data_IF_884795837507
#
_entry.id   IF_884795837507
#
_cell.length_a   1.000
_cell.length_b   1.000
_cell.length_c   1.000
_cell.angle_alpha   90.00
_cell.angle_beta   90.00
_cell.angle_gamma   90.00
#
_symmetry.space_group_name_H-M   'P 1'
#
loop_
_entity.id
_entity.type
_entity.pdbx_description
1 polymer ?
#
# COMPACT_ATOMS: atom_id res chain seq x y z
N UNK A 1 40.41 -31.41 -39.27
CA UNK A 1 40.68 -30.65 -38.21
C UNK A 1 39.82 -29.71 -38.19
N UNK A 2 38.30 -29.86 -37.65
CA UNK A 2 37.53 -28.59 -37.25
C UNK A 2 37.70 -28.53 -36.20
N UNK A 3 37.68 -27.20 -35.38
CA UNK A 3 37.89 -27.30 -34.21
C UNK A 3 36.19 -26.19 -33.78
N UNK A 4 35.81 -27.17 -33.29
CA UNK A 4 34.34 -26.73 -32.48
C UNK A 4 34.13 -25.69 -31.46
N UNK A 5 33.90 -24.27 -31.74
CA UNK A 5 33.86 -23.34 -30.56
C UNK A 5 32.47 -23.11 -29.64
N UNK A 6 32.32 -23.98 -28.63
CA UNK A 6 31.46 -23.82 -27.50
C UNK A 6 31.42 -22.76 -26.94
N UNK A 7 30.87 -21.52 -27.35
CA UNK A 7 30.46 -20.52 -26.67
C UNK A 7 29.65 -20.89 -24.96
N UNK A 8 29.82 -21.38 -23.87
CA UNK A 8 29.15 -21.54 -22.88
C UNK A 8 28.33 -20.07 -22.74
N UNK A 9 27.08 -20.04 -22.51
CA UNK A 9 26.24 -18.93 -22.24
C UNK A 9 26.13 -19.23 -20.60
N UNK A 10 26.88 -18.58 -19.63
CA UNK A 10 26.71 -18.65 -18.30
C UNK A 10 25.90 -17.47 -17.93
N UNK A 11 24.56 -18.31 -17.62
CA UNK A 11 23.38 -17.95 -16.77
C UNK A 11 23.92 -17.54 -15.24
N UNK A 12 23.62 -16.20 -15.27
CA UNK A 12 24.16 -15.52 -13.61
C UNK A 12 22.80 -15.52 -13.25
N UNK A 13 22.60 -16.63 -12.20
CA UNK A 13 21.94 -16.82 -11.34
C UNK A 13 21.84 -15.82 -9.71
N UNK A 14 21.04 -14.20 -10.47
CA UNK A 14 21.09 -13.62 -9.35
C UNK A 14 20.10 -14.09 -8.01
N UNK A 15 20.95 -13.84 -6.73
CA UNK A 15 20.19 -14.80 -6.01
C UNK A 15 19.34 -13.49 -5.18
N UNK A 16 18.49 -12.88 -4.92
CA UNK A 16 18.16 -11.94 -4.51
C UNK A 16 17.61 -12.18 -3.04
N UNK A 17 18.45 -12.16 -2.22
CA UNK A 17 17.95 -12.22 -0.28
C UNK A 17 17.86 -11.42 0.27
N UNK A 18 16.26 -10.89 0.51
CA UNK A 18 15.49 -9.92 0.74
C UNK A 18 16.22 -10.12 3.11
N UNK A 19 17.45 -9.05 3.04
CA UNK A 19 17.60 -9.09 4.35
C UNK A 19 16.84 -8.23 5.33
N UNK A 20 15.83 -8.92 5.63
CA UNK A 20 15.00 -8.08 7.05
C UNK A 20 16.16 -8.01 7.97
N UNK A 21 16.80 -6.97 8.56
CA UNK A 21 17.29 -7.07 9.59
C UNK A 21 16.57 -7.37 10.79
N UNK A 22 16.80 -8.36 11.50
CA UNK A 22 16.25 -8.60 12.82
C UNK A 22 16.84 -7.34 14.15
N UNK A 23 16.13 -6.44 14.74
CA UNK A 23 16.51 -5.58 15.66
C UNK A 23 15.67 -6.31 16.68
N UNK A 24 16.21 -6.59 17.98
CA UNK A 24 15.43 -6.93 19.09
C UNK A 24 14.22 -6.07 19.30
N UNK A 25 13.04 -6.28 20.09
CA UNK A 25 12.28 -5.37 20.49
C UNK A 25 12.56 -4.78 22.14
N UNK A 26 13.11 -3.91 21.89
CA UNK A 26 12.96 -3.10 23.62
C UNK A 26 11.79 -2.79 23.90
N UNK A 27 11.49 -3.34 24.87
CA UNK A 27 9.79 -3.59 25.79
C UNK A 27 9.82 -2.65 26.93
N UNK A 28 9.47 -1.41 26.37
CA UNK A 28 8.87 -0.43 27.41
C UNK A 28 8.68 -1.12 28.90
N UNK A 29 9.43 -0.60 30.50
CA UNK A 29 8.61 -1.19 31.31
C UNK A 29 7.47 -0.14 31.83
N UNK A 30 6.91 -1.33 32.36
CA UNK A 30 5.03 -0.84 32.74
C UNK A 30 5.45 -0.25 33.57
N UNK A 31 4.60 1.27 33.65
CA UNK A 31 3.93 2.06 34.54
C UNK A 31 3.38 1.50 35.33
N UNK A 32 3.46 1.53 36.91
CA UNK A 32 2.76 1.34 37.82
C UNK A 32 1.47 2.11 38.40
N UNK A 33 0.42 1.42 38.37
CA UNK A 33 -1.11 2.58 38.38
C UNK A 33 -1.18 2.94 40.56
N UNK A 34 -0.79 3.99 40.38
CA UNK A 34 -1.17 4.30 41.81
C UNK A 34 -3.02 4.49 41.73
N UNK A 35 -3.56 3.30 42.90
CA UNK A 35 -4.73 3.94 43.45
C UNK A 35 -4.96 5.25 43.92
N UNK A 36 -6.07 5.76 44.19
CA UNK A 36 -6.06 6.49 45.31
C UNK A 36 -7.95 6.58 45.36
N UNK A 37 -8.48 6.24 46.87
CA UNK A 37 -9.83 6.21 47.19
C UNK A 37 -10.67 7.12 46.96
N UNK A 38 -12.06 6.63 46.98
CA UNK A 38 -13.09 7.13 48.13
C UNK A 38 -13.20 8.41 47.92
N UNK A 39 -14.62 8.29 47.25
CA UNK A 39 -15.35 9.67 48.06
C UNK A 39 -16.78 9.45 47.67
N UNK A 40 -17.68 8.80 48.26
CA UNK A 40 -19.24 8.21 48.37
C UNK A 40 -20.19 10.08 48.60
N UNK A 41 -21.00 10.47 48.45
CA UNK A 41 -22.11 11.21 49.26
C UNK A 41 -23.41 10.99 47.74
N UNK A 42 -24.38 10.47 49.22
CA UNK A 42 -26.20 10.18 48.44
C UNK A 42 -26.87 10.81 48.32
N UNK A 43 -27.94 10.83 48.07
CA UNK A 43 -29.53 11.50 48.05
C UNK A 43 -29.56 12.60 47.66
N UNK A 44 -31.14 12.66 46.53
CA UNK A 44 -31.91 12.87 46.88
C UNK A 44 -33.24 12.58 45.81
N UNK A 45 -33.88 12.02 46.58
CA UNK A 45 -35.32 11.84 45.38
C UNK A 45 -36.32 12.73 45.79
N UNK A 46 -37.69 12.55 44.72
CA UNK A 46 -39.11 13.42 44.49
C UNK A 46 -39.26 13.90 43.46
N UNK A 47 -40.21 14.23 42.51
CA UNK A 47 -41.23 13.67 42.59
C UNK A 47 -42.68 13.37 41.50
N UNK A 48 -43.33 12.62 41.13
CA UNK A 48 -44.74 12.59 40.58
C UNK A 48 -45.22 14.01 40.45
N UNK A 49 -45.31 14.19 39.19
CA UNK A 49 -47.15 14.83 38.95
C UNK A 49 -47.91 14.28 37.49
N UNK A 50 -48.78 13.18 37.35
CA UNK A 50 -49.26 12.93 36.34
C UNK A 50 -50.33 14.34 36.05
N UNK A 51 -50.62 14.58 34.61
CA UNK A 51 -51.98 15.00 34.44
C UNK A 51 -52.96 14.79 33.43
N UNK A 52 -54.45 13.95 33.38
CA UNK A 52 -54.83 13.51 32.44
C UNK A 52 -55.85 14.83 31.52
N UNK A 53 -56.16 14.45 29.93
CA UNK A 53 -57.32 14.55 29.86
C UNK A 53 -57.14 16.00 29.12
N UNK A 54 -57.42 15.92 27.70
CA UNK A 54 -58.81 15.76 27.07
C UNK A 54 -58.80 15.38 25.58
N UNK A 55 -59.73 14.48 25.25
CA UNK A 55 -60.14 14.09 23.64
C UNK A 55 -60.84 15.24 23.54
N UNK A 56 -60.73 15.91 21.79
CA UNK A 56 -61.55 16.44 21.11
C UNK A 56 -62.04 15.93 19.53
N UNK A 57 -62.74 15.22 19.44
CA UNK A 57 -63.12 14.87 18.09
C UNK A 57 -63.37 16.37 16.71
N UNK A 58 -62.59 16.31 16.18
CA UNK A 58 -62.73 17.04 14.77
C UNK A 58 -62.53 16.28 13.30
N UNK A 59 -63.62 15.91 12.69
CA UNK A 59 -63.92 15.40 11.60
C UNK A 59 -62.87 15.45 9.97
N UNK A 60 -63.28 15.21 9.08
CA UNK A 60 -61.84 14.87 8.37
C UNK A 60 -61.98 15.82 6.97
N UNK A 61 -60.43 15.72 6.62
CA UNK A 61 -60.29 17.02 5.40
C UNK A 61 -59.50 16.13 4.40
N UNK A 62 -60.28 16.00 3.43
CA UNK A 62 -59.73 16.11 2.06
C UNK A 62 -58.41 15.57 1.67
N UNK A 63 -57.86 14.67 0.74
CA UNK A 63 -57.02 13.85 0.15
C UNK A 63 -57.06 14.68 -0.77
N UNK A 64 -55.38 15.69 -0.37
CA UNK A 64 -54.34 16.22 -1.34
C UNK A 64 -53.50 15.29 -1.63
N UNK A 65 -53.45 15.24 -2.64
CA UNK A 65 -52.44 14.19 -3.48
C UNK A 65 -50.24 14.26 -3.06
N UNK A 66 -50.40 13.61 -1.95
CA UNK A 66 -48.87 13.33 -1.72
C UNK A 66 -48.15 12.88 -2.70
N UNK A 67 -47.27 13.77 -3.30
CA UNK A 67 -46.08 13.92 -4.10
C UNK A 67 -44.93 12.73 -3.44
N UNK A 68 -44.83 12.18 -3.95
CA UNK A 68 -43.68 10.98 -3.88
C UNK A 68 -42.49 11.57 -2.93
N UNK A 69 -42.46 11.40 -2.15
CA UNK A 69 -41.01 11.62 -1.39
C UNK A 69 -40.13 10.94 -1.62
N UNK A 70 -38.66 11.30 -2.44
CA UNK A 70 -38.05 10.99 -2.43
C UNK A 70 -37.43 9.79 -1.84
N UNK A 71 -36.91 8.51 -2.27
CA UNK A 71 -36.14 7.31 -1.29
C UNK A 71 -34.87 7.95 -1.37
N UNK A 72 -34.51 8.16 0.00
CA UNK A 72 -33.35 8.80 0.26
C UNK A 72 -32.61 7.47 -0.02
N UNK A 73 -31.21 7.15 -0.79
CA UNK A 73 -31.07 6.24 -1.07
C UNK A 73 -29.95 6.15 0.29
N UNK A 74 -30.42 4.95 1.28
CA UNK A 74 -29.55 5.02 2.68
C UNK A 74 -28.12 4.31 2.43
N UNK A 75 -27.52 5.58 1.90
CA UNK A 75 -25.45 5.17 1.53
C UNK A 75 -25.01 4.01 2.33
N UNK A 76 -25.09 3.05 1.91
CA UNK A 76 -24.59 1.79 3.13
C UNK A 76 -23.17 2.70 3.24
N UNK A 77 -22.65 2.78 4.87
CA UNK A 77 -21.60 3.31 5.31
C UNK A 77 -20.15 2.87 4.07
N UNK A 78 -19.30 3.25 4.03
CA UNK A 78 -18.59 2.80 3.41
C UNK A 78 -17.57 1.48 3.70
N UNK A 79 -17.01 0.62 2.96
CA UNK A 79 -16.78 -0.37 3.90
C UNK A 79 -15.13 0.15 3.81
N UNK A 80 -14.66 -0.50 4.65
CA UNK A 80 -12.62 -0.16 4.97
C UNK A 80 -12.39 -0.80 4.30
N UNK A 81 -10.95 -0.13 3.66
CA UNK A 81 -10.23 -0.21 2.35
C UNK A 81 -8.73 -1.35 2.33
N UNK A 82 -8.29 -1.76 2.17
CA UNK A 82 -7.06 -2.75 1.99
C UNK A 82 -6.43 -2.42 0.34
N UNK A 83 -5.21 -1.74 0.33
CA UNK A 83 -4.19 -1.74 -0.75
C UNK A 83 -3.18 -2.79 -0.52
N UNK A 84 -3.40 -3.82 -1.07
CA UNK A 84 -2.37 -4.85 -1.16
C UNK A 84 -1.71 -4.59 -2.14
N UNK A 85 0.32 -4.23 -2.17
CA UNK A 85 1.16 -4.50 -3.03
C UNK A 85 1.87 -5.17 -3.08
N UNK A 86 1.95 -5.77 -4.36
CA UNK A 86 3.47 -7.05 -4.47
C UNK A 86 4.51 -6.90 -5.18
N UNK A 87 5.92 -6.44 -3.85
CA UNK A 87 7.09 -5.99 -4.83
C UNK A 87 7.77 -7.08 -5.47
N UNK A 88 8.78 -6.81 -6.28
CA UNK A 88 9.28 -7.59 -7.22
C UNK A 88 9.35 -8.37 -8.58
N UNK A 89 8.09 -7.88 -8.99
CA UNK A 89 8.34 -8.39 -10.40
C UNK A 89 8.82 -7.83 -11.32
N UNK A 90 9.18 -8.53 -12.41
CA UNK A 90 10.06 -8.21 -13.21
C UNK A 90 10.93 -9.39 -14.25
N UNK A 91 11.42 -10.38 -13.06
CA UNK A 91 12.14 -11.38 -13.69
C UNK A 91 11.54 -12.96 -13.94
N UNK A 92 10.30 -13.24 -13.57
CA UNK A 92 10.05 -14.14 -13.72
C UNK A 92 10.24 -14.80 -12.06
N UNK A 93 9.64 -14.30 -11.14
CA UNK A 93 9.88 -14.23 -9.81
C UNK A 93 8.96 -16.01 -9.14
N UNK A 94 9.72 -16.84 -8.45
CA UNK A 94 8.59 -17.62 -7.77
C UNK A 94 7.78 -16.80 -7.15
N UNK A 95 6.19 -17.53 -7.54
CA UNK A 95 4.95 -16.97 -7.02
C UNK A 95 4.80 -15.47 -7.68
N UNK A 96 4.86 -15.35 -8.79
CA UNK A 96 4.53 -14.53 -9.99
C UNK A 96 2.95 -15.37 -10.29
N UNK A 97 2.93 -15.84 -10.75
CA UNK A 97 1.65 -16.59 -11.40
C UNK A 97 0.69 -16.74 -9.94
N UNK A 98 1.10 -17.12 -8.39
CA UNK A 98 0.23 -17.32 -7.84
C UNK A 98 -0.71 -16.15 -7.45
N UNK A 99 0.79 -14.72 -7.40
CA UNK A 99 -0.25 -13.36 -6.93
C UNK A 99 -1.15 -13.21 -7.97
N UNK A 100 -0.62 -12.98 -9.33
CA UNK A 100 -1.72 -12.93 -10.10
C UNK A 100 -3.05 -13.45 -10.15
N UNK A 101 -3.17 -14.60 -10.07
CA UNK A 101 -4.33 -15.54 -9.36
C UNK A 101 -5.06 -15.21 -8.23
N UNK A 102 -4.62 -14.02 -7.89
CA UNK A 102 -5.59 -13.69 -6.53
C UNK A 102 -6.39 -13.63 -6.64
N UNK A 103 -7.76 -13.89 -6.21
CA UNK A 103 -9.05 -13.04 -6.36
C UNK A 103 -9.51 -11.98 -5.99
N UNK A 104 -8.71 -11.08 -6.07
CA UNK A 104 -9.10 -10.08 -5.59
C UNK A 104 -8.03 -8.88 -6.30
N UNK A 105 -8.60 -7.34 -6.25
CA UNK A 105 -7.94 -6.88 -7.06
C UNK A 105 -6.27 -6.31 -5.93
N UNK A 106 -4.97 -6.00 -6.71
CA UNK A 106 -4.27 -5.98 -6.16
C UNK A 106 -3.36 -4.98 -6.80
N UNK A 107 -2.06 -4.68 -6.24
CA UNK A 107 -1.69 -3.80 -6.86
C UNK A 107 0.05 -4.17 -7.23
N UNK A 108 0.27 -5.00 -8.84
CA UNK A 108 2.14 -4.95 -8.95
C UNK A 108 2.88 -3.89 -9.27
N UNK A 109 4.42 -3.98 -8.44
CA UNK A 109 5.50 -3.03 -8.57
C UNK A 109 6.21 -4.29 -8.89
N UNK A 110 6.42 -3.45 -10.32
CA UNK A 110 7.39 -4.05 -11.02
C UNK A 110 8.76 -3.89 -10.94
N UNK A 111 9.87 -3.90 -11.23
CA UNK A 111 11.60 -3.78 -11.10
C UNK A 111 11.37 -3.58 -12.56
N UNK A 112 12.58 -2.49 -13.22
CA UNK A 112 12.62 -1.71 -14.26
C UNK A 112 13.91 -2.76 -14.85
N UNK A 113 13.63 -2.35 -16.30
CA UNK A 113 15.17 -2.93 -16.88
C UNK A 113 15.38 -5.00 -16.54
N UNK A 114 14.55 -5.60 -15.96
CA UNK A 114 14.67 -6.87 -16.00
C UNK A 114 14.13 -7.88 -17.29
N UNK A 115 14.21 -8.89 -17.01
CA UNK A 115 14.06 -9.98 -18.38
C UNK A 115 12.42 -9.83 -18.49
N UNK A 116 11.30 -9.49 -17.42
CA UNK A 116 10.27 -9.65 -17.80
C UNK A 116 9.28 -8.69 -17.26
N UNK A 117 10.15 -7.32 -17.36
CA UNK A 117 9.47 -6.52 -16.55
C UNK A 117 8.08 -5.66 -17.74
N UNK A 118 8.58 -5.62 -18.89
CA UNK A 118 7.20 -5.37 -19.33
C UNK A 118 5.95 -6.07 -20.13
N UNK A 119 6.28 -7.33 -19.82
CA UNK A 119 5.53 -8.64 -19.70
C UNK A 119 4.26 -8.69 -18.75
N UNK A 120 5.41 -8.09 -17.22
CA UNK A 120 4.73 -8.50 -16.04
C UNK A 120 3.89 -7.37 -16.09
N UNK A 121 4.45 -6.14 -16.20
CA UNK A 121 3.49 -5.03 -16.20
C UNK A 121 2.31 -4.65 -17.22
N UNK A 122 2.37 -5.24 -18.38
CA UNK A 122 0.98 -5.65 -19.14
C UNK A 122 0.31 -6.20 -18.87
N UNK A 123 0.38 -7.95 -17.78
CA UNK A 123 -0.33 -8.83 -18.07
C UNK A 123 -0.85 -8.63 -16.49
N UNK A 124 -0.27 -7.92 -15.91
CA UNK A 124 -0.94 -6.83 -14.35
C UNK A 124 -2.30 -5.83 -15.18
N UNK A 125 -1.59 -4.95 -15.91
CA UNK A 125 -2.63 -4.21 -16.76
C UNK A 125 -4.08 -4.47 -16.74
N UNK A 126 -3.64 -5.62 -18.09
CA UNK A 126 -4.80 -6.61 -18.56
C UNK A 126 -5.70 -7.38 -17.58
N UNK A 127 -5.14 -7.48 -16.42
CA UNK A 127 -6.15 -7.86 -15.68
C UNK A 127 -7.13 -6.85 -14.38
N UNK A 128 -6.72 -5.66 -15.15
CA UNK A 128 -7.32 -4.41 -14.09
C UNK A 128 -6.56 -4.00 -13.20
N UNK A 129 -5.17 -4.46 -12.77
CA UNK A 129 -4.22 -4.45 -11.61
C UNK A 129 -3.65 -2.85 -11.72
N UNK A 130 -3.57 -2.45 -10.94
CA UNK A 130 -2.79 -1.30 -10.55
C UNK A 130 -1.20 -2.12 -11.15
N UNK A 131 -0.31 -0.91 -11.60
CA UNK A 131 0.81 -1.01 -11.78
C UNK A 131 2.13 0.14 -11.42
N UNK A 132 3.17 -0.56 -10.73
CA UNK A 132 3.89 0.86 -9.84
C UNK A 132 5.34 0.16 -10.56
N UNK A 133 5.92 1.36 -10.89
CA UNK A 133 7.69 1.21 -10.86
C UNK A 133 8.07 0.80 -9.52
N UNK A 134 8.89 -0.46 -8.99
CA UNK A 134 9.45 -0.35 -7.99
C UNK A 134 10.61 -0.30 -8.36
N UNK A 135 11.43 1.01 -7.65
CA UNK A 135 12.49 1.96 -7.99
C UNK A 135 12.93 1.55 -7.25
N UNK A 136 14.38 0.68 -7.71
CA UNK A 136 15.78 0.42 -6.83
C UNK A 136 16.57 1.73 -6.38
N UNK A 137 17.00 1.72 -5.23
CA UNK A 137 16.79 2.88 -4.48
C UNK A 137 18.45 2.40 -3.14
N UNK A 138 19.35 3.23 -3.21
CA UNK A 138 20.34 2.96 -2.39
C UNK A 138 20.14 2.45 -1.05
N UNK A 139 20.05 1.67 -0.30
CA UNK A 139 20.30 0.72 1.32
C UNK A 139 20.82 2.13 2.00
N UNK A 140 20.72 1.93 2.90
CA UNK A 140 22.05 1.82 4.29
C UNK A 140 22.96 1.15 4.17
N UNK A 141 22.44 0.08 4.15
CA UNK A 141 23.17 -1.34 4.24
C UNK A 141 23.00 -2.29 3.25
N UNK A 142 23.50 -3.18 2.88
CA UNK A 142 22.72 -4.05 1.41
C UNK A 142 24.19 -4.72 0.44
N UNK A 143 24.03 -5.46 -0.17
CA UNK A 143 25.47 -5.76 -1.29
C UNK A 143 24.78 -4.84 -2.06
N UNK A 144 25.20 -4.23 -3.02
CA UNK A 144 24.96 -3.71 -4.48
C UNK A 144 24.51 -4.43 -5.69
N UNK A 145 24.56 -5.58 -5.72
CA UNK A 145 24.30 -6.66 -6.34
C UNK A 145 22.41 -7.13 -5.81
N UNK A 146 21.91 -6.66 -4.77
CA UNK A 146 20.55 -6.92 -4.12
C UNK A 146 19.70 -5.21 -4.72
N UNK A 147 20.24 -4.86 -5.52
CA UNK A 147 19.51 -3.56 -5.83
C UNK A 147 18.71 -3.46 -7.76
N UNK A 148 19.26 -4.54 -8.06
CA UNK A 148 19.40 -4.57 -9.48
C UNK A 148 19.96 -3.35 -10.30
N UNK A 149 19.46 -3.44 -11.58
CA UNK A 149 19.24 -2.46 -12.53
C UNK A 149 19.00 -1.38 -12.34
N UNK A 150 19.78 0.14 -13.17
CA UNK A 150 19.01 0.72 -12.57
C UNK A 150 19.10 1.59 -11.49
N UNK A 151 19.42 0.96 -10.57
CA UNK A 151 19.29 1.78 -9.31
C UNK A 151 19.47 3.11 -9.06
N UNK A 152 19.15 4.12 -7.95
CA UNK A 152 19.38 5.70 -7.58
C UNK A 152 20.38 5.53 -6.20
N UNK A 153 21.08 6.71 -6.19
CA UNK A 153 22.29 5.95 -5.93
C UNK A 153 22.27 8.01 -4.98
N UNK A 154 22.64 7.84 -3.66
CA UNK A 154 22.91 8.95 -3.18
C UNK A 154 24.26 10.03 -3.83
N UNK A 155 25.17 9.51 -4.16
CA UNK A 155 26.30 9.90 -5.18
C UNK A 155 26.31 10.22 -6.54
N UNK A 156 25.11 9.97 -7.07
CA UNK A 156 24.36 10.86 -8.05
C UNK A 156 24.35 11.87 -8.07
N UNK A 157 24.68 13.11 -9.42
CA UNK A 157 24.40 14.46 -9.71
C UNK A 157 22.61 14.15 -9.71
N UNK A 158 21.86 15.52 -9.62
CA UNK A 158 20.76 15.84 -9.75
C UNK A 158 20.12 15.10 -11.10
N UNK A 159 21.03 15.50 -12.17
CA UNK A 159 20.46 15.29 -13.81
C UNK A 159 20.89 13.99 -13.90
N UNK A 160 21.74 13.33 -13.17
CA UNK A 160 21.53 11.63 -13.38
C UNK A 160 20.57 10.76 -12.38
N UNK A 161 20.34 11.20 -11.05
CA UNK A 161 18.85 10.91 -10.61
C UNK A 161 18.32 11.23 -11.76
N UNK A 162 17.55 12.17 -11.92
CA UNK A 162 16.11 12.69 -12.78
C UNK A 162 16.51 11.33 -13.90
N UNK A 163 17.39 11.62 -14.69
CA UNK A 163 17.60 10.68 -15.82
C UNK A 163 17.25 8.74 -15.48
N UNK A 164 17.56 8.49 -14.25
CA UNK A 164 17.27 7.33 -13.69
C UNK A 164 15.95 7.34 -13.82
N UNK A 165 15.36 8.19 -13.03
CA UNK A 165 13.85 8.30 -12.60
C UNK A 165 13.05 8.02 -14.01
N UNK A 166 13.02 9.02 -14.67
CA UNK A 166 12.88 8.90 -15.81
C UNK A 166 12.80 7.64 -16.84
N UNK A 167 13.85 6.97 -16.69
CA UNK A 167 14.38 5.81 -17.84
C UNK A 167 13.64 4.86 -17.06
N UNK A 168 13.60 4.53 -15.92
CA UNK A 168 13.07 3.57 -15.50
C UNK A 168 11.25 3.43 -15.31
N UNK A 169 10.16 4.91 -15.51
CA UNK A 169 9.03 4.89 -16.03
C UNK A 169 8.84 5.03 -17.19
N UNK A 170 9.72 4.96 -18.25
CA UNK A 170 9.58 4.80 -19.64
C UNK A 170 9.77 2.97 -19.98
N UNK A 171 10.66 2.42 -19.25
CA UNK A 171 10.44 0.97 -19.27
C UNK A 171 9.45 0.08 -18.42
N UNK A 172 8.97 0.69 -17.26
CA UNK A 172 7.47 0.09 -16.31
C UNK A 172 6.19 0.74 -17.18
N UNK A 173 5.77 0.36 -18.40
CA UNK A 173 4.20 0.58 -19.25
C UNK A 173 3.05 0.46 -17.92
N UNK A 174 2.08 1.76 -18.46
CA UNK A 174 0.96 1.54 -17.22
C UNK A 174 0.88 1.91 -15.85
N UNK A 175 2.30 2.39 -15.34
CA UNK A 175 2.70 2.83 -13.96
C UNK A 175 1.97 4.06 -13.58
N UNK A 176 0.93 3.77 -12.89
CA UNK A 176 0.20 4.93 -11.93
C UNK A 176 0.83 5.63 -10.93
N UNK A 177 2.58 4.85 -10.56
CA UNK A 177 2.78 5.88 -9.78
C UNK A 177 4.46 5.22 -8.93
N UNK A 178 5.01 4.88 -8.47
CA UNK A 178 6.63 4.79 -8.07
C UNK A 178 6.70 4.06 -6.69
N UNK A 179 6.97 2.78 -6.48
CA UNK A 179 7.41 2.71 -4.87
C UNK A 179 8.93 2.50 -4.83
N UNK A 180 9.50 2.09 -4.10
CA UNK A 180 10.98 2.09 -4.02
C UNK A 180 11.24 0.76 -3.33
N UNK A 181 12.36 0.04 -4.09
CA UNK A 181 13.28 -1.27 -3.49
C UNK A 181 14.49 -0.73 -3.06
N UNK A 182 14.40 -1.47 -1.56
CA UNK A 182 15.00 -1.11 -0.66
C UNK A 182 15.05 0.18 -0.49
N UNK A 183 15.74 0.88 -0.27
CA UNK A 183 15.68 2.82 -0.78
C UNK A 183 16.07 3.32 0.85
N UNK A 184 16.63 2.34 2.23
CA UNK A 184 16.36 2.86 3.30
C UNK A 184 17.56 4.46 3.39
N UNK A 185 18.45 4.57 3.07
CA UNK A 185 19.47 6.03 2.65
C UNK A 185 18.78 6.73 1.71
N UNK A 186 18.44 6.37 0.51
CA UNK A 186 17.33 7.45 -0.42
C UNK A 186 16.65 8.52 0.41
N UNK A 187 15.39 7.25 0.53
CA UNK A 187 14.40 7.97 1.55
C UNK A 187 14.56 8.82 2.60
N UNK A 188 15.75 8.71 3.13
CA UNK A 188 16.58 9.88 4.01
C UNK A 188 17.32 11.20 3.49
N UNK A 189 17.06 11.15 2.46
CA UNK A 189 18.00 12.21 1.68
C UNK A 189 16.93 13.16 0.72
N UNK A 190 16.71 14.29 1.46
CA UNK A 190 15.96 15.32 1.06
C UNK A 190 16.63 15.74 -0.52
N UNK A 191 17.61 15.82 -0.42
CA UNK A 191 18.12 16.07 -2.15
C UNK A 191 17.37 15.09 -3.28
N UNK A 192 17.84 13.88 -3.12
CA UNK A 192 17.30 13.02 -3.90
C UNK A 192 15.73 12.58 -4.16
N UNK A 193 15.66 12.55 -2.83
CA UNK A 193 13.69 12.45 -2.61
C UNK A 193 13.05 13.15 -3.52
N UNK A 194 13.44 14.85 -3.58
CA UNK A 194 12.83 15.84 -4.20
C UNK A 194 13.05 15.91 -5.23
N UNK A 195 13.95 14.87 -6.08
CA UNK A 195 14.15 14.83 -7.72
C UNK A 195 13.08 14.28 -8.03
N UNK A 196 13.22 12.34 -7.12
CA UNK A 196 12.15 11.64 -7.82
C UNK A 196 10.46 12.61 -7.33
N UNK A 197 9.97 12.67 -6.15
CA UNK A 197 9.12 13.24 -6.47
C UNK A 197 9.01 14.68 -6.99
N UNK A 198 9.81 15.20 -7.67
CA UNK A 198 9.48 16.14 -9.08
C UNK A 198 8.87 15.49 -10.31
N UNK A 199 9.90 14.25 -10.70
CA UNK A 199 9.82 14.14 -11.62
C UNK A 199 7.89 13.25 -11.52
N UNK A 200 7.72 12.74 -10.22
CA UNK A 200 6.15 11.44 -10.10
C UNK A 200 5.15 13.11 -10.32
N UNK A 201 5.30 14.25 -9.86
CA UNK A 201 4.31 15.27 -9.77
C UNK A 201 4.66 16.00 -11.45
N UNK A 202 5.59 15.88 -12.14
CA UNK A 202 5.81 16.25 -13.68
C UNK A 202 5.02 15.23 -14.50
N UNK A 203 4.92 13.96 -13.89
CA UNK A 203 4.43 12.68 -14.81
C UNK A 203 3.06 12.35 -14.50
N UNK A 204 2.22 13.35 -13.36
CA UNK A 204 0.66 12.81 -12.93
C UNK A 204 0.96 12.03 -11.96
N UNK A 205 1.89 11.51 -11.24
CA UNK A 205 2.42 10.08 -10.71
C UNK A 205 2.04 10.34 -9.08
N UNK A 206 2.16 9.32 -8.53
CA UNK A 206 2.24 9.60 -6.75
C UNK A 206 3.20 8.31 -6.41
N UNK A 207 3.85 8.50 -5.39
CA UNK A 207 4.89 8.05 -4.72
C UNK A 207 4.26 7.19 -3.49
N UNK A 208 4.91 5.86 -3.20
CA UNK A 208 4.16 5.19 -2.09
C UNK A 208 5.55 4.99 -1.24
N UNK A 209 5.88 5.48 -0.18
CA UNK A 209 6.97 4.81 0.49
C UNK A 209 6.88 3.81 1.20
N UNK A 210 7.84 2.73 0.68
CA UNK A 210 7.57 0.76 0.97
C UNK A 210 7.95 1.06 2.77
N UNK A 211 8.55 2.46 3.18
CA UNK A 211 8.69 2.38 4.79
C UNK A 211 10.02 1.71 5.22
N UNK A 212 10.97 1.42 4.38
CA UNK A 212 12.24 0.48 4.88
C UNK A 212 12.88 1.24 5.78
N UNK A 213 12.76 2.60 5.95
CA UNK A 213 13.55 3.64 6.84
C UNK A 213 12.04 4.71 7.64
N UNK A 214 12.31 4.43 8.83
CA UNK A 214 11.73 4.82 10.12
C UNK A 214 11.86 6.59 9.96
N UNK A 215 13.11 7.24 9.32
CA UNK A 215 13.76 8.35 9.21
C UNK A 215 13.45 8.86 7.80
N UNK A 216 12.56 8.43 6.97
CA UNK A 216 12.33 8.80 5.41
C UNK A 216 11.74 10.26 5.56
N UNK A 217 11.91 11.12 4.55
CA UNK A 217 11.45 12.29 4.22
C UNK A 217 10.35 12.47 3.28
N UNK A 218 10.42 11.28 2.75
CA UNK A 218 9.49 11.24 1.31
C UNK A 218 7.87 11.87 1.98
N UNK A 219 7.49 11.09 2.50
CA UNK A 219 5.42 11.68 3.20
C UNK A 219 5.67 13.34 3.37
N UNK A 220 6.40 13.64 3.99
CA UNK A 220 6.45 15.18 4.74
C UNK A 220 7.28 15.87 3.09
N UNK A 221 8.02 15.40 2.31
CA UNK A 221 8.30 16.18 0.66
C UNK A 221 7.34 16.53 0.36
N UNK A 222 6.82 15.11 0.48
CA UNK A 222 5.29 14.93 -0.60
C UNK A 222 4.38 16.02 -0.68
N UNK A 223 3.81 16.03 0.92
CA UNK A 223 2.62 17.11 1.34
C UNK A 223 3.37 18.28 1.03
N UNK A 224 4.83 18.99 0.92
CA UNK A 224 5.37 20.00 0.66
C UNK A 224 4.93 20.24 -0.84
N UNK A 225 4.98 19.72 -1.89
CA UNK A 225 4.63 19.53 -3.06
C UNK A 225 3.34 19.42 -3.90
N UNK A 226 2.05 19.03 -2.77
CA UNK A 226 1.03 18.75 -3.08
C UNK A 226 0.79 17.56 -3.90
N UNK A 227 1.92 16.28 -3.39
CA UNK A 227 1.63 14.95 -3.43
C UNK A 227 0.95 14.31 -2.47
N UNK A 228 0.25 12.93 -2.77
CA UNK A 228 -0.43 12.15 -1.38
C UNK A 228 0.53 11.96 -0.85
N UNK A 229 1.17 12.05 0.52
CA UNK A 229 2.26 11.33 1.22
C UNK A 229 1.48 9.60 1.47
N UNK A 230 1.40 8.78 0.77
CA UNK A 230 1.13 7.41 0.43
C UNK A 230 2.43 6.48 1.50
N UNK A 231 2.48 5.84 2.34
CA UNK A 231 3.45 4.79 2.95
C UNK A 231 2.96 3.47 2.85
N UNK A 232 3.47 2.49 2.96
CA UNK A 232 3.45 1.01 3.83
C UNK A 232 2.79 1.36 5.24
N UNK A 233 2.26 0.42 5.43
CA UNK A 233 1.94 0.42 6.84
C UNK A 233 2.03 -1.19 7.68
N UNK A 234 2.27 -2.13 6.50
CA UNK A 234 2.56 -3.54 7.30
C UNK A 234 2.94 -4.37 5.85
N UNK A 235 4.41 -5.26 6.40
CA UNK A 235 4.87 -5.88 5.59
C UNK A 235 4.34 -7.21 5.97
N UNK A 236 3.93 -8.04 4.61
CA UNK A 236 3.06 -9.20 5.25
C UNK A 236 3.95 -10.46 4.97
N UNK A 237 5.08 -10.32 4.70
CA UNK A 237 6.13 -11.55 4.35
C UNK A 237 7.55 -10.76 5.60
N UNK A 238 7.95 -10.48 6.49
CA UNK A 238 9.13 -9.83 7.19
C UNK A 238 9.30 -11.57 7.85
N UNK A 239 8.14 -12.62 7.87
CA UNK A 239 8.38 -13.76 8.76
C UNK A 239 8.11 -14.63 7.43
N UNK A 240 8.82 -15.31 6.42
CA UNK A 240 8.60 -16.52 5.19
C UNK A 240 7.77 -17.28 5.58
N UNK A 241 6.58 -17.04 6.26
CA UNK A 241 5.60 -18.38 6.27
C UNK A 241 4.54 -17.92 5.71
N UNK A 242 3.63 -18.56 5.55
CA UNK A 242 2.60 -18.55 4.93
C UNK A 242 1.07 -18.32 6.16
N UNK A 243 1.75 -18.88 7.52
CA UNK A 243 0.96 -18.84 8.39
C UNK A 243 1.10 -17.20 8.60
N UNK A 244 2.59 -16.78 8.85
CA UNK A 244 2.67 -15.50 9.40
C UNK A 244 1.88 -14.56 8.29
N UNK A 245 2.34 -14.92 7.25
CA UNK A 245 1.06 -14.04 6.31
C UNK A 245 0.07 -13.58 6.63
N UNK A 246 -0.77 -15.16 6.79
CA UNK A 246 -2.18 -15.09 7.48
C UNK A 246 -2.13 -14.21 8.60
N UNK A 247 -1.47 -13.95 9.74
CA UNK A 247 -1.34 -13.33 10.94
C UNK A 247 -1.35 -11.65 10.68
N UNK A 248 -0.27 -11.82 9.91
CA UNK A 248 -0.27 -10.08 9.27
C UNK A 248 -1.37 -9.45 8.30
N UNK A 249 -2.36 -10.41 7.36
CA UNK A 249 -3.87 -9.93 7.05
C UNK A 249 -4.60 -9.76 7.95
N UNK A 250 -4.74 -10.57 9.50
CA UNK A 250 -5.72 -9.59 10.26
C UNK A 250 -5.00 -8.61 10.85
N UNK A 251 -3.84 -8.04 11.00
CA UNK A 251 -3.18 -7.03 11.43
C UNK A 251 -3.97 -5.99 10.43
N UNK A 252 -3.77 -6.17 9.35
CA UNK A 252 -4.18 -5.54 7.63
C UNK A 252 -5.61 -5.44 8.08
N UNK A 253 -6.11 -5.88 8.36
CA UNK A 253 -7.68 -5.43 8.47
C UNK A 253 -7.94 -4.89 9.68
N UNK A 254 -7.68 -4.98 10.54
CA UNK A 254 -7.90 -4.56 12.18
C UNK A 254 -7.32 -3.28 11.92
N UNK A 255 -6.16 -3.03 11.11
CA UNK A 255 -5.82 -1.25 11.10
C UNK A 255 -7.17 -0.70 10.12
N UNK A 256 -7.31 -1.56 8.84
CA UNK A 256 -8.32 -0.95 7.94
C UNK A 256 -9.42 -0.78 8.50
N UNK A 257 -10.48 -1.67 9.30
CA UNK A 257 -11.44 -1.16 10.48
C UNK A 257 -10.95 0.34 11.12
N UNK A 258 -10.11 0.03 12.03
CA UNK A 258 -10.11 1.55 12.66
C UNK A 258 -9.57 2.83 12.51
N UNK A 259 -8.86 2.42 11.23
CA UNK A 259 -8.47 3.74 10.39
C UNK A 259 -9.69 4.15 8.71
N UNK A 260 -9.95 3.37 8.62
CA UNK A 260 -10.99 3.22 6.99
C UNK A 260 -10.00 2.58 6.00
N UNK A 261 -8.98 2.53 6.47
CA UNK A 261 -8.00 2.06 5.66
C UNK A 261 -6.71 1.52 5.84
N UNK A 262 -5.95 0.54 4.78
CA UNK A 262 -4.66 -0.03 5.22
C UNK A 262 -3.80 -0.29 3.75
N UNK A 263 -2.98 0.30 3.97
CA UNK A 263 -1.84 0.09 2.66
C UNK A 263 -1.19 -1.89 3.18
N UNK A 264 -0.41 -2.50 2.59
CA UNK A 264 0.40 -3.77 3.09
C UNK A 264 0.89 -3.86 1.70
N UNK A 265 2.04 -4.45 1.83
CA UNK A 265 3.39 -4.81 1.19
C UNK A 265 3.92 -6.25 1.32
N UNK A 266 3.61 -7.11 0.07
CA UNK A 266 4.47 -8.95 0.52
C UNK A 266 5.15 -8.71 -1.01
N UNK A 267 5.75 -9.92 -1.59
CA UNK A 267 6.68 -9.93 -2.29
C UNK A 267 6.61 -10.98 -2.94
N UNK A 268 6.95 -11.21 -4.27
CA UNK A 268 7.36 -12.31 -5.17
C UNK A 268 8.54 -13.06 -4.95
N UNK A 269 9.16 -13.89 -5.17
CA UNK A 269 10.66 -14.60 -5.12
C UNK A 269 10.85 -15.65 -4.34
N UNK A 270 12.04 -15.83 -3.65
CA UNK A 270 12.19 -17.10 -2.64
C UNK A 270 11.08 -17.53 -2.44
N UNK A 271 9.96 -16.42 -1.61
CA UNK A 271 9.17 -17.19 -0.29
C UNK A 271 7.93 -16.81 -1.19
N UNK A 272 7.72 -16.17 -2.59
CA UNK A 272 6.61 -15.93 -3.22
C UNK A 272 5.19 -16.66 -3.07
N UNK A 273 5.97 -17.95 -3.20
CA UNK A 273 4.36 -18.88 -3.06
C UNK A 273 3.70 -18.97 -1.48
N UNK A 274 4.43 -19.29 -0.34
CA UNK A 274 4.44 -19.27 0.44
C UNK A 274 3.80 -17.47 1.00
N UNK A 275 4.53 -17.12 0.72
CA UNK A 275 3.15 -15.17 0.66
C UNK A 275 2.23 -15.47 -0.11
N UNK A 276 1.86 -15.96 -1.19
CA UNK A 276 0.91 -15.68 -2.13
C UNK A 276 -0.06 -16.42 -1.49
N UNK A 277 0.07 -17.75 -0.85
CA UNK A 277 -0.53 -18.43 0.01
C UNK A 277 -1.61 -17.93 0.84
N UNK A 278 -0.29 -17.31 1.46
CA UNK A 278 -0.91 -16.51 3.29
C UNK A 278 -1.57 -15.40 2.85
N UNK A 279 -1.72 -14.39 1.70
CA UNK A 279 -2.73 -13.49 0.87
C UNK A 279 -3.82 -14.35 0.81
N UNK A 280 -3.80 -15.40 -0.08
CA UNK A 280 -4.88 -16.04 -0.01
C UNK A 280 -6.09 -16.42 0.30
N UNK A 281 -5.63 -17.23 1.54
CA UNK A 281 -5.92 -17.50 3.00
C UNK A 281 -6.35 -16.47 4.04
N UNK A 282 -5.60 -15.27 3.46
CA UNK A 282 -6.18 -13.76 4.29
C UNK A 282 -7.23 -13.28 3.73
N UNK A 283 -7.20 -13.45 2.56
CA UNK A 283 -8.60 -12.97 2.09
C UNK A 283 -9.55 -13.18 2.18
N UNK A 284 -9.76 -14.87 1.79
CA UNK A 284 -10.77 -15.64 2.67
C UNK A 284 -11.70 -15.34 3.96
N UNK A 285 -10.50 -15.19 4.90
CA UNK A 285 -11.22 -14.61 6.58
C UNK A 285 -11.53 -13.15 6.14
N UNK A 286 -11.22 -12.67 5.41
CA UNK A 286 -11.62 -11.11 5.08
C UNK A 286 -12.35 -10.03 4.59
N UNK A 287 -12.66 -10.81 3.33
CA UNK A 287 -13.31 -10.46 2.03
C UNK A 287 -14.60 -9.64 2.96
N UNK A 288 -15.41 -10.24 3.94
CA UNK A 288 -16.56 -9.89 4.24
C UNK A 288 -17.13 -8.85 4.72
N UNK A 289 -15.62 -8.00 5.33
CA UNK A 289 -15.59 -6.98 6.56
C UNK A 289 -14.90 -5.84 6.15
N UNK A 290 -14.31 -6.24 4.57
CA UNK A 290 -13.42 -4.60 3.90
C UNK A 290 -13.39 -5.31 2.48
N UNK A 291 -13.27 -3.83 1.47
CA UNK A 291 -13.00 -4.01 0.35
C UNK A 291 -11.41 -4.05 0.00
N UNK A 292 -11.28 -4.83 -1.48
CA UNK A 292 -9.71 -4.94 -1.29
C UNK A 292 -10.06 -4.34 -2.79
N UNK A 293 -9.00 -3.08 -2.74
CA UNK A 293 -8.53 -1.75 -3.91
C UNK A 293 -7.29 -1.87 -4.25
N UNK A 294 -7.37 -1.43 -5.56
CA UNK A 294 -6.13 -1.01 -6.53
C UNK A 294 -5.43 0.21 -5.36
N UNK A 295 -4.15 0.58 -5.51
CA UNK A 295 -3.64 1.87 -5.01
C UNK A 295 -4.12 3.25 -5.82
N UNK A 296 -4.15 2.89 -6.64
CA UNK A 296 -4.58 4.07 -7.40
C UNK A 296 -6.14 4.74 -6.80
N UNK A 297 -6.77 3.91 -6.58
CA UNK A 297 -8.49 4.02 -5.88
C UNK A 297 -8.60 4.45 -4.56
N UNK A 298 -7.73 4.10 -3.97
CA UNK A 298 -7.52 4.38 -2.43
C UNK A 298 -7.18 6.07 -2.47
N UNK A 299 -6.06 6.05 -3.32
CA UNK A 299 -5.04 7.14 -3.30
C UNK A 299 -5.92 8.44 -3.85
N UNK A 300 -6.96 7.92 -4.69
CA UNK A 300 -7.79 9.41 -5.51
C UNK A 300 -8.60 9.23 -4.09
N UNK A 301 -8.97 8.48 -3.78
CA UNK A 301 -10.91 8.69 -2.48
C UNK A 301 -10.02 9.21 -0.94
N UNK A 302 -8.43 8.30 -0.59
CA UNK A 302 -8.40 9.03 0.44
C UNK A 302 -7.76 10.70 0.49
N UNK A 303 -6.99 10.60 -0.64
CA UNK A 303 -6.04 12.41 -0.91
C UNK A 303 -6.72 12.82 -1.78
N UNK A 304 -7.98 12.86 -2.27
CA UNK A 304 -8.85 13.49 -3.31
C UNK A 304 -7.57 13.58 -4.63
N UNK A 305 -6.64 12.71 -5.00
CA UNK A 305 -5.67 13.27 -6.18
C UNK A 305 -6.02 12.32 -7.17
N UNK A 306 -6.18 13.09 -8.08
CA UNK A 306 -6.81 12.83 -9.26
C UNK A 306 -5.08 13.14 -10.12
N UNK A 307 -5.00 12.12 -10.72
CA UNK A 307 -3.46 11.72 -11.98
C UNK A 307 -4.08 13.03 -12.98
N UNK A 308 -3.77 13.74 -12.71
CA UNK A 308 -4.41 14.54 -14.32
C UNK A 308 -2.86 15.10 -15.12
N UNK A 309 -3.22 13.98 -15.80
CA UNK A 309 -2.25 13.58 -17.05
C UNK A 309 -2.98 14.78 -18.06
N UNK A 310 -2.72 15.82 -18.24
CA UNK A 310 -2.78 16.81 -19.38
C UNK A 310 -1.77 16.15 -20.30
N UNK A 311 -2.60 15.71 -20.88
CA UNK A 311 -2.00 15.28 -22.39
C UNK A 311 -1.06 16.40 -22.87
N UNK A 312 0.04 15.85 -23.77
CA UNK A 312 1.19 17.16 -24.15
C UNK A 312 -0.03 17.60 -25.44
#
# INVERSE_FOLDING_TARGET
>A
MKRSNHTGKRTILYLIIAVVALMPALVPPAATAHETSAGSVSHHARGSRSVVSSAVLAEPAVIGSAKAEGQQEIKQPARSRIAIIVDDFGNDMRGTEEMLELPVKITVAVMPFLSTTEKDARRAHEQGFDVLVHLPMEPKQGKPEWLGPGAVLTRMSDAEVRKQVEAALDNVPFAVGINNHMGSKVTGDERVMGIVLAVCKERGLFFVDSHTNYRSVAGRMARKIGLPPVENHIFLDDVHTASHVVKQMRLVQERALNQNYCIAIGHVGIQGKETAAGIRSGIAETKDSVEFVGISELVRDEWQWNSQLTPP
#
